data_IF_680043458693
#
_entry.id   IF_680043458693
#
_cell.length_a   1.000
_cell.length_b   1.000
_cell.length_c   1.000
_cell.angle_alpha   90.00
_cell.angle_beta   90.00
_cell.angle_gamma   90.00
#
_symmetry.space_group_name_H-M   'P 1'
#
loop_
_entity.id
_entity.type
_entity.pdbx_description
1 polymer ?
#
# COMPACT_ATOMS: atom_id res chain seq x y z
N UNK A 1 43.95 25.18 -36.32
CA UNK A 1 42.85 25.78 -35.30
C UNK A 1 41.84 24.38 -35.72
N UNK A 2 41.75 23.38 -35.04
CA UNK A 2 40.57 22.49 -35.00
C UNK A 2 39.45 22.70 -34.56
N UNK A 3 38.05 23.20 -35.35
CA UNK A 3 36.53 23.19 -34.57
C UNK A 3 36.28 22.58 -33.43
N UNK A 4 35.56 23.37 -32.25
CA UNK A 4 35.18 22.40 -31.38
C UNK A 4 33.93 21.01 -31.57
N UNK A 5 34.48 19.84 -31.49
CA UNK A 5 33.28 18.79 -31.41
C UNK A 5 32.26 19.29 -30.88
N UNK A 6 31.04 19.91 -31.06
CA UNK A 6 29.92 19.81 -30.65
C UNK A 6 29.34 18.83 -30.23
N UNK A 7 29.39 17.90 -29.18
CA UNK A 7 28.71 17.51 -28.73
C UNK A 7 26.98 17.40 -28.96
N UNK A 8 26.28 16.65 -29.73
CA UNK A 8 24.87 16.56 -29.70
C UNK A 8 24.58 16.08 -28.25
N UNK A 9 23.84 16.74 -27.55
CA UNK A 9 23.42 16.54 -26.46
C UNK A 9 22.08 15.67 -27.22
N UNK A 10 21.79 14.37 -27.08
CA UNK A 10 21.14 13.52 -26.97
C UNK A 10 20.37 13.86 -25.60
N UNK A 11 19.36 14.89 -25.95
CA UNK A 11 18.13 14.98 -24.97
C UNK A 11 17.32 13.25 -24.44
N UNK A 12 17.96 12.66 -23.91
CA UNK A 12 17.74 11.20 -23.27
C UNK A 12 16.27 11.52 -22.90
N UNK A 13 14.85 11.56 -23.13
CA UNK A 13 13.58 11.17 -22.32
C UNK A 13 13.97 10.80 -21.39
N UNK A 14 14.16 11.16 -20.21
CA UNK A 14 14.09 11.04 -18.98
C UNK A 14 13.08 10.54 -19.14
N UNK A 15 12.84 8.96 -19.02
CA UNK A 15 12.23 8.00 -18.65
C UNK A 15 11.93 7.84 -17.15
N UNK A 16 10.79 7.63 -16.57
CA UNK A 16 10.77 8.37 -15.45
C UNK A 16 9.34 7.12 -14.59
N UNK A 17 9.50 7.05 -13.35
CA UNK A 17 8.86 6.26 -12.71
C UNK A 17 7.48 7.05 -11.78
N UNK A 18 6.24 7.06 -12.52
CA UNK A 18 5.13 7.37 -11.41
C UNK A 18 4.82 6.27 -10.10
N UNK A 19 4.71 7.30 -9.13
CA UNK A 19 4.53 6.79 -7.75
C UNK A 19 3.26 6.64 -7.38
N UNK A 20 2.31 5.46 -6.99
CA UNK A 20 0.94 5.42 -6.35
C UNK A 20 0.99 5.07 -5.31
N UNK A 21 0.52 5.86 -3.95
CA UNK A 21 0.88 5.25 -3.03
C UNK A 21 -0.62 5.90 -2.17
N UNK A 22 -1.25 5.33 -1.05
CA UNK A 22 -1.93 5.88 -0.23
C UNK A 22 -1.41 7.25 0.81
N UNK A 23 -2.30 7.75 1.24
CA UNK A 23 -1.96 8.75 2.08
C UNK A 23 -3.01 9.17 3.43
N UNK A 24 -3.75 8.11 3.47
CA UNK A 24 -4.25 7.79 4.97
C UNK A 24 -3.82 6.29 5.59
N UNK A 25 -4.24 5.62 5.98
CA UNK A 25 -3.99 4.45 7.11
C UNK A 25 -4.31 3.28 6.37
N UNK A 26 -4.24 3.28 5.10
CA UNK A 26 -4.52 1.98 4.27
C UNK A 26 -5.93 2.06 3.32
N UNK A 27 -6.27 1.35 2.96
CA UNK A 27 -7.86 0.58 2.54
C UNK A 27 -8.18 1.99 1.67
N UNK A 28 -7.48 2.71 0.98
CA UNK A 28 -7.78 4.04 0.40
C UNK A 28 -8.20 3.47 -1.16
N UNK A 29 -8.45 2.10 -2.02
CA UNK A 29 -8.46 1.64 -3.11
C UNK A 29 -7.62 1.55 -4.09
N UNK A 30 -5.82 1.66 -3.47
CA UNK A 30 -4.82 1.33 -4.55
C UNK A 30 -5.02 0.21 -5.88
N UNK A 31 -5.23 -0.53 -5.30
CA UNK A 31 -5.44 -1.63 -6.27
C UNK A 31 -6.23 -1.56 -7.35
N UNK A 32 -7.61 -0.73 -7.39
CA UNK A 32 -8.28 -0.20 -8.30
C UNK A 32 -7.60 0.61 -9.02
N UNK A 33 -6.90 1.48 -8.24
CA UNK A 33 -6.77 2.79 -9.02
C UNK A 33 -5.28 2.37 -10.40
N UNK A 34 -4.61 1.37 -9.20
CA UNK A 34 -3.32 0.91 -10.37
C UNK A 34 -3.61 0.12 -11.28
N UNK A 35 -5.02 -0.69 -11.33
CA UNK A 35 -5.35 -1.57 -12.68
C UNK A 35 -6.21 -0.84 -13.22
N UNK A 36 -6.56 0.26 -13.27
CA UNK A 36 -6.71 1.47 -13.96
C UNK A 36 -5.66 1.83 -15.20
N UNK A 37 -4.88 2.16 -14.17
CA UNK A 37 -3.55 2.52 -15.02
C UNK A 37 -2.89 1.88 -15.78
N UNK A 38 -3.23 0.75 -15.06
CA UNK A 38 -2.07 -0.09 -15.55
C UNK A 38 -1.95 -0.30 -17.25
N UNK A 39 -2.88 0.06 -18.04
CA UNK A 39 -2.38 0.09 -19.33
C UNK A 39 -1.96 1.19 -20.17
N UNK A 40 -1.21 2.05 -18.95
CA UNK A 40 -0.51 2.82 -19.95
C UNK A 40 0.96 2.54 -19.13
N UNK A 41 1.14 1.28 -18.69
CA UNK A 41 2.64 1.33 -17.93
C UNK A 41 2.97 0.25 -19.05
N UNK A 42 4.29 -0.53 -18.58
CA UNK A 42 5.07 -1.53 -19.03
C UNK A 42 5.12 -2.79 -18.21
N UNK A 43 5.39 -1.75 -16.86
CA UNK A 43 5.75 -2.03 -15.69
C UNK A 43 5.07 -1.86 -14.56
N UNK A 44 4.62 -2.67 -13.77
CA UNK A 44 3.69 -2.15 -12.60
C UNK A 44 4.93 -2.56 -11.30
N UNK A 45 5.39 -2.20 -10.05
CA UNK A 45 6.29 -2.80 -9.70
C UNK A 45 5.76 -2.21 -8.02
N UNK A 46 5.89 -3.65 -7.09
CA UNK A 46 5.69 -3.58 -5.41
C UNK A 46 6.75 -3.31 -4.93
N UNK A 47 7.11 -2.20 -3.91
CA UNK A 47 8.22 -1.76 -3.91
C UNK A 47 8.71 -1.46 -2.39
N UNK A 48 7.32 -2.26 -1.27
CA UNK A 48 6.99 -2.18 -0.11
C UNK A 48 6.21 -3.37 0.64
N UNK A 49 5.97 -3.49 2.14
CA UNK A 49 4.73 -4.58 1.88
C UNK A 49 5.15 -5.73 2.04
N UNK A 50 3.94 -6.35 1.85
CA UNK A 50 4.04 -7.93 2.39
C UNK A 50 2.81 -8.41 2.03
N UNK A 51 2.22 -10.01 2.68
CA UNK A 51 1.15 -10.18 2.31
C UNK A 51 0.04 -9.91 3.38
N UNK A 52 0.74 -8.85 4.09
CA UNK A 52 -0.98 -7.74 4.65
C UNK A 52 -1.84 -6.93 3.68
N UNK A 53 -0.63 -6.74 2.68
CA UNK A 53 -1.81 -5.57 1.57
C UNK A 53 -3.67 -6.78 1.32
N UNK A 54 -3.84 -5.96 1.01
CA UNK A 54 -5.28 -6.33 0.11
C UNK A 54 -6.44 -5.53 -0.74
N UNK A 55 -5.38 -5.67 -2.46
CA UNK A 55 -5.47 -5.25 -3.19
C UNK A 55 -6.89 -5.44 -3.89
N UNK A 56 -7.82 -4.87 -3.49
CA UNK A 56 -9.40 -5.79 -4.34
C UNK A 56 -9.70 -5.69 -5.49
N UNK A 57 -10.12 -6.26 -6.26
CA UNK A 57 -10.24 -5.83 -7.80
C UNK A 57 -11.12 -6.15 -8.61
N UNK A 58 -12.17 -6.12 -9.26
CA UNK A 58 -13.02 -6.30 -10.80
C UNK A 58 -12.53 -7.35 -11.88
N UNK A 59 -12.29 -8.24 -12.18
CA UNK A 59 -12.07 -8.40 -13.20
C UNK A 59 -12.80 -9.60 -13.96
N UNK A 60 -13.52 -9.29 -15.09
CA UNK A 60 -15.01 -9.98 -15.57
C UNK A 60 -16.11 -9.56 -14.45
N UNK A 61 -16.00 -8.95 -13.86
CA UNK A 61 -17.69 -8.78 -13.05
C UNK A 61 -17.06 -9.40 -11.57
N UNK A 62 -15.94 -10.50 -11.51
CA UNK A 62 -15.81 -11.18 -10.12
C UNK A 62 -14.49 -10.68 -9.47
N UNK A 63 -15.01 -10.25 -8.36
CA UNK A 63 -13.95 -10.07 -7.43
C UNK A 63 -12.57 -10.96 -6.70
N UNK A 64 -11.56 -10.43 -6.54
CA UNK A 64 -10.61 -10.66 -6.70
C UNK A 64 -9.41 -9.79 -5.55
N UNK A 65 -8.83 -10.33 -4.57
CA UNK A 65 -7.94 -9.90 -3.47
C UNK A 65 -6.81 -10.30 -3.88
N UNK A 66 -5.66 -9.36 -4.09
CA UNK A 66 -4.09 -9.62 -4.55
C UNK A 66 -3.46 -9.16 -2.85
N UNK A 67 -2.96 -9.44 -2.61
CA UNK A 67 -1.79 -9.33 -1.46
C UNK A 67 -0.33 -8.75 -1.40
N UNK A 68 0.05 -9.69 -2.78
CA UNK A 68 1.36 -9.48 -3.10
C UNK A 68 1.83 -9.31 -4.15
N UNK A 69 0.97 -10.14 -5.30
CA UNK A 69 1.11 -10.10 -6.53
C UNK A 69 0.67 -8.76 -7.26
N UNK A 70 1.69 -7.72 -7.76
CA UNK A 70 0.79 -6.18 -8.37
C UNK A 70 -0.16 -6.39 -9.11
N UNK A 71 -0.77 -5.27 -8.99
CA UNK A 71 -2.57 -5.09 -9.67
C UNK A 71 -1.99 -5.15 -10.94
N UNK A 72 -1.11 -4.92 -12.14
CA UNK A 72 -1.11 -5.19 -13.26
C UNK A 72 -0.93 -6.30 -13.49
N UNK A 73 -1.07 -7.49 -12.68
CA UNK A 73 -1.23 -8.94 -13.66
C UNK A 73 -1.69 -9.35 -14.41
N UNK A 74 -3.34 -8.72 -14.57
CA UNK A 74 -4.49 -9.22 -15.53
C UNK A 74 -4.28 -8.46 -16.46
N UNK A 75 -2.87 -7.20 -17.10
CA UNK A 75 -2.87 -7.21 -18.06
C UNK A 75 -1.70 -7.82 -18.78
N UNK A 76 -1.56 -8.40 -20.18
CA UNK A 76 -0.92 -9.36 -20.61
C UNK A 76 0.52 -8.15 -21.40
N UNK A 77 0.17 -7.48 -21.45
CA UNK A 77 1.55 -6.85 -22.03
C UNK A 77 2.40 -6.01 -20.61
N UNK A 78 1.83 -5.79 -19.82
CA UNK A 78 2.62 -5.44 -18.15
C UNK A 78 3.65 -6.23 -17.69
N UNK A 79 4.64 -6.52 -17.63
CA UNK A 79 5.32 -6.94 -16.64
C UNK A 79 5.21 -6.78 -14.92
N UNK A 80 5.39 -7.64 -14.31
CA UNK A 80 5.03 -6.93 -12.75
C UNK A 80 6.38 -7.62 -11.98
N UNK A 81 7.08 -6.29 -11.07
CA UNK A 81 8.15 -6.57 -10.66
C UNK A 81 7.90 -6.61 -8.88
N UNK A 82 7.90 -8.10 -8.18
CA UNK A 82 8.38 -7.87 -6.48
C UNK A 82 9.78 -6.88 -6.37
N UNK A 83 9.60 -5.97 -5.80
CA UNK A 83 10.98 -5.28 -5.53
C UNK A 83 11.34 -5.77 -4.56
N UNK A 84 12.96 -5.53 -4.15
CA UNK A 84 13.28 -5.92 -2.48
C UNK A 84 13.28 -5.50 -1.77
N UNK A 85 12.29 -4.16 -1.64
CA UNK A 85 11.14 -3.64 0.23
C UNK A 85 10.10 -4.39 -0.15
N UNK A 86 9.81 -5.20 -0.42
CA UNK A 86 8.78 -6.38 0.36
C UNK A 86 9.44 -7.13 0.62
N UNK A 87 8.79 -7.72 1.85
CA UNK A 87 8.61 -9.23 2.66
C UNK A 87 7.86 -10.61 1.80
N UNK A 88 8.17 -11.31 1.33
CA UNK A 88 7.43 -12.25 0.49
C UNK A 88 7.42 -13.18 1.31
N UNK A 89 5.85 -13.77 0.92
CA UNK A 89 5.72 -15.10 1.66
C UNK A 89 5.34 -16.11 0.67
N UNK A 90 6.06 -16.88 0.59
CA UNK A 90 6.15 -18.30 -0.42
C UNK A 90 4.62 -18.73 -0.67
N UNK A 91 4.21 -18.94 0.07
CA UNK A 91 2.77 -20.00 0.61
C UNK A 91 1.17 -19.09 -0.22
N UNK A 92 1.66 -17.80 0.81
CA UNK A 92 0.53 -16.65 0.14
C UNK A 92 0.86 -16.65 -1.89
N UNK A 93 1.90 -15.92 -2.01
CA UNK A 93 2.33 -16.31 -3.62
C UNK A 93 1.70 -16.97 -3.91
N UNK A 94 1.90 -18.52 -3.90
CA UNK A 94 1.64 -19.80 -4.69
C UNK A 94 0.22 -19.83 -4.65
N UNK A 95 -0.85 -19.57 -3.93
CA UNK A 95 -2.18 -19.21 -3.95
C UNK A 95 -2.68 -18.11 -4.90
N UNK A 96 -1.97 -16.90 -4.67
CA UNK A 96 -2.11 -16.32 -5.08
C UNK A 96 -2.23 -15.92 -6.83
N UNK A 97 -1.01 -16.74 -7.28
CA UNK A 97 -1.17 -17.20 -8.63
C UNK A 97 -1.52 -18.26 -9.11
N UNK A 98 -2.11 -19.48 -8.12
CA UNK A 98 -3.22 -20.51 -8.62
C UNK A 98 -4.59 -19.60 -9.22
N UNK A 99 -4.60 -18.64 -8.10
CA UNK A 99 -6.15 -17.74 -8.08
C UNK A 99 -6.24 -16.94 -9.22
N UNK A 100 -5.02 -16.03 -9.48
CA UNK A 100 -5.25 -15.14 -11.07
C UNK A 100 -5.02 -16.01 -12.48
N UNK A 101 -4.09 -16.99 -12.01
CA UNK A 101 -4.36 -18.08 -13.44
C UNK A 101 -5.76 -18.67 -13.85
N UNK A 102 -6.77 -18.90 -13.22
CA UNK A 102 -7.97 -18.56 -13.58
C UNK A 102 -8.90 -17.88 -14.08
N UNK A 103 -7.80 -16.12 -13.97
CA UNK A 103 -8.92 -15.47 -14.67
C UNK A 103 -8.28 -14.99 -15.92
N UNK A 104 -6.65 -15.95 -16.44
CA UNK A 104 -6.17 -16.29 -17.51
C UNK A 104 -4.87 -15.05 -17.60
N UNK A 105 -4.65 -15.08 -15.93
CA UNK A 105 -2.76 -14.29 -15.97
C UNK A 105 -2.02 -15.41 -16.27
N UNK A 106 -0.97 -15.18 -16.91
CA UNK A 106 0.13 -16.08 -17.10
C UNK A 106 1.36 -15.82 -16.24
N UNK A 107 1.67 -15.43 -14.92
CA UNK A 107 2.43 -15.16 -13.68
C UNK A 107 3.67 -15.98 -14.29
N UNK A 108 3.81 -17.04 -14.87
CA UNK A 108 5.46 -17.27 -15.28
C UNK A 108 6.44 -16.58 -16.58
N UNK A 109 5.01 -15.57 -17.32
CA UNK A 109 5.92 -14.79 -18.38
C UNK A 109 6.10 -13.79 -17.59
N UNK A 110 4.86 -12.63 -17.03
CA UNK A 110 4.42 -11.05 -16.49
C UNK A 110 5.03 -11.42 -15.22
N UNK A 111 5.52 -12.03 -14.20
CA UNK A 111 5.97 -11.92 -12.85
C UNK A 111 7.17 -11.53 -12.89
N UNK A 112 7.83 -11.03 -12.42
CA UNK A 112 9.48 -11.21 -11.85
C UNK A 112 9.67 -10.83 -10.43
N UNK A 113 10.47 -12.00 -10.01
CA UNK A 113 11.13 -11.65 -8.08
C UNK A 113 12.17 -11.08 -7.92
N UNK A 114 12.38 -9.90 -7.47
CA UNK A 114 14.02 -9.70 -7.63
C UNK A 114 14.42 -10.42 -5.86
N UNK A 115 15.69 -10.73 -6.65
CA UNK A 115 16.94 -11.58 -6.16
C UNK A 115 16.89 -11.07 -4.39
N UNK A 116 16.97 -9.82 -4.21
CA UNK A 116 17.17 -9.10 -2.93
C UNK A 116 15.80 -8.90 -2.28
N UNK A 117 14.77 -9.81 -2.44
CA UNK A 117 13.77 -9.88 -1.89
C UNK A 117 13.42 -10.49 -0.63
N UNK A 118 13.16 -10.19 0.61
CA UNK A 118 13.38 -10.91 1.88
C UNK A 118 12.31 -12.00 1.84
N UNK A 119 12.66 -13.19 2.72
CA UNK A 119 11.42 -14.44 2.46
C UNK A 119 10.81 -14.15 4.22
N UNK A 120 9.42 -14.48 4.43
CA UNK A 120 8.90 -14.44 5.31
C UNK A 120 8.58 -16.26 5.61
N UNK A 121 9.58 -16.12 6.89
CA UNK A 121 9.26 -18.14 7.29
C UNK A 121 8.41 -18.65 7.83
N UNK A 122 7.90 -19.30 8.10
CA UNK A 122 7.07 -20.30 9.26
C UNK A 122 7.18 -19.96 10.31
N UNK A 123 8.55 -19.25 10.98
CA UNK A 123 9.20 -19.35 12.36
C UNK A 123 8.89 -17.56 12.41
N UNK A 124 8.32 -16.50 11.47
CA UNK A 124 8.33 -15.35 11.69
C UNK A 124 6.73 -15.38 11.97
N UNK A 125 6.28 -15.81 11.25
CA UNK A 125 4.33 -16.10 11.30
C UNK A 125 4.31 -16.54 13.36
N UNK A 126 4.91 -17.24 13.60
CA UNK A 126 5.32 -17.72 15.19
C UNK A 126 5.42 -16.65 16.14
N UNK A 127 6.02 -16.07 15.53
CA UNK A 127 7.18 -15.17 16.09
C UNK A 127 6.14 -13.76 16.44
N UNK A 128 5.11 -13.20 14.97
CA UNK A 128 4.42 -12.53 15.17
C UNK A 128 3.41 -12.74 16.17
N UNK A 129 2.47 -14.03 16.07
CA UNK A 129 1.71 -14.48 16.85
C UNK A 129 2.13 -14.30 18.52
N UNK A 130 2.92 -15.58 19.02
CA UNK A 130 3.96 -15.25 20.10
C UNK A 130 3.68 -13.47 20.45
N UNK A 131 4.31 -12.83 19.63
CA UNK A 131 4.40 -11.08 20.35
C UNK A 131 2.90 -10.62 20.62
N UNK A 132 2.49 -10.97 19.53
CA UNK A 132 1.24 -10.13 19.63
C UNK A 132 0.24 -10.66 20.57
N UNK A 133 0.31 -11.52 20.96
CA UNK A 133 -0.77 -12.41 22.35
C UNK A 133 0.22 -12.44 23.88
N UNK A 134 1.43 -12.07 23.91
CA UNK A 134 2.26 -11.13 24.93
C UNK A 134 1.96 -9.85 25.32
N UNK A 135 1.45 -9.66 24.18
CA UNK A 135 1.06 -7.93 24.47
C UNK A 135 -0.14 -7.68 25.17
N UNK A 136 -1.19 -8.19 25.30
CA UNK A 136 -2.52 -8.13 25.82
C UNK A 136 -3.12 -7.02 25.42
N UNK A 137 -3.60 -6.21 26.24
CA UNK A 137 -4.72 -4.71 26.26
C UNK A 137 -3.64 -4.00 24.58
N UNK A 138 -2.31 -3.95 25.12
CA UNK A 138 -1.10 -3.33 23.51
C UNK A 138 -1.35 -3.77 22.68
N UNK A 139 -2.06 -4.86 22.19
CA UNK A 139 -1.80 -5.73 20.93
C UNK A 139 -2.11 -4.06 19.84
N UNK A 140 -1.24 -4.20 19.03
CA UNK A 140 -1.10 -2.97 17.93
C UNK A 140 -1.85 -3.22 16.74
N UNK A 141 -2.64 -4.94 16.83
CA UNK A 141 -3.82 -5.21 15.87
C UNK A 141 -2.67 -5.60 14.68
N UNK A 142 -1.34 -6.45 14.65
CA UNK A 142 -0.66 -7.66 13.44
C UNK A 142 -1.94 -8.22 12.78
N UNK A 143 -1.65 -8.11 11.26
CA UNK A 143 -2.37 -9.32 10.89
C UNK A 143 -2.23 -10.49 10.85
N UNK A 144 -0.93 -11.08 11.69
CA UNK A 144 -0.15 -12.19 12.03
C UNK A 144 0.02 -13.07 10.79
N UNK A 145 0.98 -11.89 10.21
CA UNK A 145 1.69 -12.48 8.44
C UNK A 145 3.00 -12.13 9.10
N UNK A 146 3.59 -12.57 9.72
CA UNK A 146 5.40 -12.38 9.85
C UNK A 146 5.92 -11.19 9.53
N UNK A 147 5.50 -9.96 9.19
CA UNK A 147 5.91 -9.00 8.78
C UNK A 147 6.61 -8.74 8.88
N UNK A 148 6.48 -8.27 10.78
CA UNK A 148 7.38 -7.26 11.33
C UNK A 148 8.96 -7.94 12.10
N UNK A 149 8.38 -9.56 12.24
CA UNK A 149 9.48 -9.88 12.17
C UNK A 149 10.20 -10.51 11.16
N UNK A 150 9.88 -10.41 9.89
CA UNK A 150 10.60 -10.68 8.84
C UNK A 150 11.48 -9.50 8.45
N UNK A 151 10.86 -7.62 8.51
CA UNK A 151 11.77 -6.62 8.72
C UNK A 151 13.16 -6.46 10.01
N UNK A 152 12.02 -7.08 11.13
CA UNK A 152 13.40 -7.34 11.90
C UNK A 152 14.85 -7.87 11.55
N UNK A 153 14.42 -9.52 10.97
CA UNK A 153 16.08 -10.12 10.50
C UNK A 153 16.42 -9.08 9.11
N UNK A 154 15.56 -8.71 8.19
CA UNK A 154 16.45 -7.28 7.00
C UNK A 154 17.24 -6.68 7.58
N UNK A 155 16.55 -5.97 8.70
CA UNK A 155 17.24 -4.95 9.18
C UNK A 155 18.14 -5.42 10.03
N UNK A 156 18.41 -6.56 10.87
CA UNK A 156 19.19 -7.57 11.56
C UNK A 156 19.97 -7.90 10.51
N UNK A 157 20.12 -7.91 9.70
CA UNK A 157 20.85 -8.78 8.82
C UNK A 157 21.22 -10.11 8.58
N UNK A 158 19.72 -10.68 8.96
CA UNK A 158 19.71 -11.88 9.50
C UNK A 158 19.03 -13.14 8.49
N UNK A 159 18.25 -12.35 7.68
CA UNK A 159 16.97 -12.78 7.03
C UNK A 159 17.40 -13.67 5.87
N UNK A 160 16.90 -14.34 5.30
CA UNK A 160 16.49 -15.42 4.02
C UNK A 160 16.24 -14.22 2.69
N UNK A 161 16.82 -14.17 1.79
CA UNK A 161 16.35 -13.79 0.74
C UNK A 161 15.87 -14.60 -0.38
N UNK A 162 14.99 -14.11 -1.19
CA UNK A 162 14.77 -15.08 -2.80
C UNK A 162 15.82 -15.63 -3.74
N UNK A 163 16.80 -14.54 -3.56
CA UNK A 163 18.06 -15.36 -4.41
C UNK A 163 19.04 -16.39 -3.65
N UNK A 164 18.86 -16.76 -2.15
CA UNK A 164 19.54 -17.80 -1.61
C UNK A 164 18.48 -18.74 -1.94
N UNK A 165 17.61 -18.74 -2.25
CA UNK A 165 16.88 -19.70 -3.05
C UNK A 165 17.58 -20.71 -4.11
N UNK A 166 18.56 -19.56 -4.79
CA UNK A 166 19.58 -20.54 -5.69
C UNK A 166 20.84 -21.45 -5.32
N UNK A 167 21.02 -20.86 -4.23
CA UNK A 167 22.59 -21.49 -3.17
C UNK A 167 21.67 -22.85 -2.68
N UNK A 168 23.02 -24.27 -2.96
CA UNK A 168 23.25 -24.96 -2.38
C UNK A 168 22.93 -25.80 -0.57
N UNK A 169 23.07 -24.23 -0.08
CA UNK A 169 23.04 -23.92 1.12
C UNK A 169 21.92 -23.42 1.87
N UNK A 170 20.86 -23.00 0.66
CA UNK A 170 19.55 -22.55 1.31
C UNK A 170 18.97 -23.31 2.84
N UNK A 171 18.51 -24.32 2.97
CA UNK A 171 18.33 -25.31 3.45
C UNK A 171 19.16 -25.05 5.00
N UNK A 172 20.61 -25.53 5.15
CA UNK A 172 21.12 -25.21 5.93
C UNK A 172 21.18 -24.01 6.36
N UNK A 173 20.99 -23.05 5.73
CA UNK A 173 20.68 -21.46 6.41
C UNK A 173 19.03 -21.11 6.79
N UNK A 174 18.38 -21.82 6.65
CA UNK A 174 16.73 -21.54 6.77
C UNK A 174 17.37 -22.21 8.12
N UNK A 175 17.71 -23.68 8.59
CA UNK A 175 17.55 -24.23 9.39
C UNK A 175 18.96 -23.27 10.89
N UNK A 176 19.72 -22.81 10.49
CA UNK A 176 20.47 -21.73 11.29
C UNK A 176 19.07 -20.84 11.78
N UNK A 177 18.84 -20.18 11.15
CA UNK A 177 17.75 -18.81 11.63
C UNK A 177 16.64 -19.54 12.25
N UNK A 178 16.28 -20.57 12.06
CA UNK A 178 14.81 -21.55 12.32
C UNK A 178 14.94 -21.78 14.45
N UNK A 179 16.62 -22.28 14.24
CA UNK A 179 17.36 -22.27 15.53
C UNK A 179 17.27 -21.21 16.73
N UNK A 180 17.90 -19.98 15.89
CA UNK A 180 17.68 -18.17 16.19
C UNK A 180 16.24 -18.44 16.69
N UNK A 181 15.53 -18.45 15.73
CA UNK A 181 13.73 -17.99 16.16
C UNK A 181 13.60 -19.01 17.46
N UNK A 182 14.12 -19.71 17.23
CA UNK A 182 13.03 -21.10 18.21
C UNK A 182 13.48 -20.40 19.86
N UNK A 183 15.09 -20.09 19.88
CA UNK A 183 14.83 -19.34 20.95
C UNK A 183 14.82 -18.51 21.90
N UNK A 184 13.60 -17.39 20.58
CA UNK A 184 12.91 -16.51 20.78
C UNK A 184 11.61 -17.09 21.39
N UNK A 185 10.88 -17.98 20.46
CA UNK A 185 9.92 -18.44 20.74
C UNK A 185 9.78 -19.07 22.46
N UNK A 186 10.93 -19.42 22.73
CA UNK A 186 11.03 -20.41 23.78
C UNK A 186 10.81 -19.06 25.01
N UNK A 187 11.45 -17.92 24.81
CA UNK A 187 11.50 -16.99 25.91
C UNK A 187 10.12 -16.28 25.59
N UNK A 188 8.81 -16.42 24.71
CA UNK A 188 7.43 -16.34 24.82
C UNK A 188 6.69 -17.47 25.23
N UNK A 189 6.99 -18.72 25.53
CA UNK A 189 6.47 -19.78 26.10
C UNK A 189 5.82 -20.26 24.99
N UNK A 190 5.87 -20.32 23.66
CA UNK A 190 5.17 -20.36 22.36
C UNK A 190 5.46 -22.10 22.30
N UNK A 191 4.23 -23.11 22.28
CA UNK A 191 4.63 -24.46 22.23
C UNK A 191 3.32 -24.69 21.12
N UNK A 192 2.88 -24.11 19.99
CA UNK A 192 2.27 -24.45 18.79
C UNK A 192 3.44 -24.97 17.92
N UNK A 193 2.51 -26.05 17.43
CA UNK A 193 3.68 -26.98 16.40
C UNK A 193 3.55 -26.69 15.14
N UNK A 194 4.47 -26.11 14.35
CA UNK A 194 4.27 -25.42 13.19
C UNK A 194 5.08 -26.40 12.18
N UNK A 195 5.27 -27.60 12.14
CA UNK A 195 5.39 -28.68 11.42
C UNK A 195 5.39 -28.41 9.62
N UNK A 196 3.40 -28.35 10.10
CA UNK A 196 2.63 -27.90 8.86
C UNK A 196 3.01 -26.84 8.26
N UNK A 197 3.48 -25.71 8.77
CA UNK A 197 4.03 -24.52 7.97
C UNK A 197 5.38 -24.75 7.37
N UNK A 198 6.23 -25.64 7.95
CA UNK A 198 7.23 -25.72 7.20
C UNK A 198 6.95 -26.44 6.08
N UNK A 199 5.95 -27.54 6.16
CA UNK A 199 6.12 -27.99 5.01
C UNK A 199 5.51 -27.98 3.77
N UNK A 200 4.39 -26.92 4.52
CA UNK A 200 3.81 -25.68 3.06
C UNK A 200 4.58 -24.94 2.39
N UNK A 201 5.59 -24.11 3.38
CA UNK A 201 6.79 -23.28 2.87
C UNK A 201 7.19 -23.96 2.02
N UNK A 202 7.92 -25.17 2.09
CA UNK A 202 8.97 -25.83 1.26
C UNK A 202 8.33 -25.87 0.12
N UNK A 203 6.77 -26.63 -0.36
CA UNK A 203 6.48 -26.80 -0.96
C UNK A 203 6.48 -25.53 -2.07
N UNK A 204 6.01 -24.63 -1.44
CA UNK A 204 5.91 -23.05 -2.19
C UNK A 204 7.36 -22.85 -2.57
N UNK A 205 8.45 -22.76 -1.97
CA UNK A 205 9.74 -22.66 -2.11
C UNK A 205 9.87 -23.35 -3.59
N UNK A 206 9.50 -24.74 -4.04
CA UNK A 206 10.16 -25.08 -5.38
C UNK A 206 8.92 -24.88 -6.12
N UNK A 207 8.00 -24.67 -5.76
CA UNK A 207 7.00 -23.43 -6.95
C UNK A 207 8.03 -21.84 -7.37
N UNK A 208 8.40 -21.52 -5.86
CA UNK A 208 8.76 -20.20 -6.65
C UNK A 208 9.89 -20.18 -7.60
N UNK A 209 10.68 -21.39 -7.37
CA UNK A 209 12.28 -21.51 -8.10
C UNK A 209 11.76 -21.48 -9.70
N UNK A 210 10.47 -21.90 -9.98
CA UNK A 210 9.71 -21.93 -11.16
C UNK A 210 9.40 -20.87 -11.84
N UNK A 211 9.61 -19.67 -11.27
CA UNK A 211 8.81 -18.07 -11.32
C UNK A 211 10.29 -17.24 -11.66
N UNK A 212 10.13 -16.24 -12.50
CA UNK A 212 11.35 -15.19 -12.69
C UNK A 212 11.98 -14.62 -11.91
N UNK A 213 13.30 -15.07 -11.16
CA UNK A 213 13.90 -14.98 -10.48
C UNK A 213 15.47 -13.98 -10.72
N UNK A 214 15.48 -12.02 -10.44
CA UNK A 214 16.20 -11.24 -11.40
C UNK A 214 16.54 -10.74 -10.52
N UNK A 215 18.15 -9.85 -10.98
CA UNK A 215 18.87 -8.92 -10.34
C UNK A 215 17.82 -7.65 -10.32
N UNK A 216 16.63 -7.57 -9.65
CA UNK A 216 15.66 -6.26 -9.18
C UNK A 216 16.63 -5.13 -9.65
N UNK A 217 16.99 -4.63 -9.18
CA UNK A 217 17.90 -3.35 -9.02
C UNK A 217 18.50 -3.01 -11.46
N UNK A 218 19.11 -4.23 -11.36
CA UNK A 218 19.12 -4.36 -12.65
C UNK A 218 18.35 -4.08 -13.41
N UNK A 219 17.72 -5.12 -13.71
CA UNK A 219 16.52 -5.26 -14.13
C UNK A 219 15.56 -4.36 -14.58
N UNK A 220 15.02 -3.42 -13.33
CA UNK A 220 14.51 -1.92 -13.59
C UNK A 220 14.90 -0.88 -14.39
N UNK A 221 16.30 -1.17 -13.63
CA UNK A 221 17.10 0.35 -14.50
C UNK A 221 17.39 0.20 -15.60
N UNK A 222 17.77 -1.07 -16.45
CA UNK A 222 17.89 -1.27 -17.75
C UNK A 222 16.52 -0.94 -18.40
N UNK A 223 14.95 -1.14 -17.95
CA UNK A 223 14.03 -1.07 -18.50
C UNK A 223 13.73 0.30 -18.82
N UNK A 224 14.27 0.91 -17.85
CA UNK A 224 13.83 2.11 -17.72
C UNK A 224 14.91 2.76 -18.62
N UNK A 225 15.94 2.63 -18.47
CA UNK A 225 16.99 3.10 -19.66
C UNK A 225 15.85 2.60 -21.44
N UNK A 226 15.88 1.60 -21.60
CA UNK A 226 14.80 1.54 -22.63
C UNK A 226 14.15 1.95 -23.08
N UNK A 227 13.69 3.00 -22.12
CA UNK A 227 12.09 3.70 -22.33
C UNK A 227 10.87 3.20 -21.78
N UNK A 228 10.94 2.30 -21.21
CA UNK A 228 9.65 1.49 -20.20
C UNK A 228 9.23 2.37 -19.13
N UNK A 229 7.57 2.31 -19.55
CA UNK A 229 7.03 3.19 -18.34
C UNK A 229 6.95 2.32 -16.68
N UNK A 230 7.32 3.20 -15.74
CA UNK A 230 7.15 2.32 -14.57
C UNK A 230 5.98 2.89 -13.71
N UNK A 231 5.14 2.09 -12.96
CA UNK A 231 3.89 2.64 -11.95
C UNK A 231 4.90 1.93 -11.15
N UNK A 232 4.90 2.54 -9.92
CA UNK A 232 5.43 1.76 -8.47
C UNK A 232 4.60 1.76 -7.52
N UNK A 233 3.93 0.90 -7.40
CA UNK A 233 2.59 0.35 -6.45
C UNK A 233 2.94 -0.09 -5.29
N UNK A 234 2.38 1.32 -4.01
CA UNK A 234 2.35 1.21 -2.65
C UNK A 234 1.64 0.68 -1.85
N UNK A 235 1.60 -0.12 -0.72
CA UNK A 235 1.15 -0.79 0.26
C UNK A 235 0.75 -0.19 1.27
N UNK A 236 -0.41 -0.56 1.68
CA UNK A 236 -0.51 0.42 3.08
C UNK A 236 -0.88 1.65 3.22
N UNK A 237 -0.77 2.77 4.16
CA UNK A 237 -0.94 4.25 3.89
C UNK A 237 0.10 4.97 4.63
N UNK A 238 0.68 6.19 3.74
CA UNK A 238 1.11 7.19 4.90
C UNK A 238 1.15 7.22 6.17
N UNK A 239 0.39 7.26 6.53
CA UNK A 239 -0.07 7.15 8.29
C UNK A 239 0.37 6.03 8.97
N UNK A 240 0.60 5.10 8.41
CA UNK A 240 1.47 3.83 9.08
C UNK A 240 2.63 3.35 8.43
N UNK A 241 3.43 4.56 8.09
CA UNK A 241 4.71 4.68 7.87
C UNK A 241 5.47 4.07 9.16
N UNK A 242 6.72 3.67 9.12
CA UNK A 242 7.50 2.88 10.18
C UNK A 242 7.85 4.31 11.20
N UNK A 243 8.61 5.10 10.30
CA UNK A 243 9.28 6.65 10.65
C UNK A 243 8.34 7.92 10.49
N UNK A 244 7.38 8.19 9.55
CA UNK A 244 6.69 9.26 9.90
C UNK A 244 5.05 8.73 10.26
N UNK A 245 4.46 7.85 9.81
CA UNK A 245 3.36 7.20 10.74
C UNK A 245 2.98 7.59 11.94
N UNK A 246 1.87 7.11 12.27
CA UNK A 246 1.12 7.32 14.00
C UNK A 246 1.76 6.25 14.95
N UNK A 247 3.06 6.23 15.01
CA UNK A 247 3.64 5.06 15.87
C UNK A 247 3.03 5.19 17.42
N UNK A 248 3.32 3.99 18.02
CA UNK A 248 3.71 3.03 17.17
C UNK A 248 3.08 2.14 16.58
N UNK A 249 1.44 2.50 16.38
CA UNK A 249 0.47 1.63 15.27
C UNK A 249 0.72 1.94 14.06
N UNK A 250 1.89 1.22 13.88
CA UNK A 250 2.58 1.33 12.51
C UNK A 250 2.65 0.36 11.46
N UNK A 251 2.77 -0.10 10.42
CA UNK A 251 3.48 -0.97 9.85
C UNK A 251 5.27 -1.02 9.62
N UNK A 252 5.81 -1.95 9.52
CA UNK A 252 7.12 -2.33 9.78
C UNK A 252 7.83 -1.80 8.20
N UNK A 253 7.52 -1.69 7.08
CA UNK A 253 7.88 -0.84 6.43
C UNK A 253 7.80 0.20 6.02
N UNK A 254 8.68 1.33 4.53
CA UNK A 254 8.69 2.49 4.22
C UNK A 254 7.37 2.49 3.16
N UNK A 255 6.13 3.34 3.44
CA UNK A 255 4.94 3.54 2.74
C UNK A 255 4.80 4.32 2.06
N UNK A 256 5.75 5.56 2.23
CA UNK A 256 5.90 6.58 1.46
C UNK A 256 7.11 6.49 0.17
N UNK A 257 7.17 7.74 -0.59
CA UNK A 257 8.04 8.05 -1.59
C UNK A 257 9.30 7.27 -1.80
N UNK A 258 9.82 7.33 -0.12
CA UNK A 258 11.37 7.38 -0.23
C UNK A 258 11.51 5.64 -0.28
N UNK A 259 10.55 4.75 0.03
CA UNK A 259 10.50 3.58 0.03
C UNK A 259 10.91 2.97 -1.28
N UNK A 260 10.16 3.86 -2.40
CA UNK A 260 10.36 3.61 -3.84
C UNK A 260 12.05 3.27 -4.14
N UNK A 261 12.53 4.25 -4.01
CA UNK A 261 14.23 4.48 -4.31
C UNK A 261 15.03 3.03 -3.00
N UNK A 262 14.67 2.47 -2.27
CA UNK A 262 15.26 1.69 -1.55
C UNK A 262 14.89 0.22 -2.46
N UNK A 263 13.09 0.09 -2.28
CA UNK A 263 12.91 -0.67 -2.67
C UNK A 263 12.67 -1.64 -3.66
N UNK A 264 13.21 -0.50 -4.89
CA UNK A 264 13.73 -1.21 -6.33
C UNK A 264 14.82 -0.30 -6.92
N UNK A 265 15.50 -0.02 -5.86
CA UNK A 265 17.05 0.34 -6.14
C UNK A 265 17.02 1.52 -7.50
N UNK A 266 16.41 2.44 -7.46
CA UNK A 266 16.25 3.07 -8.26
C UNK A 266 16.75 4.72 -7.40
N UNK A 267 17.48 5.65 -8.39
CA UNK A 267 17.84 7.31 -8.20
C UNK A 267 16.82 8.17 -7.92
N UNK A 268 16.85 8.89 -7.06
CA UNK A 268 15.52 9.64 -6.85
C UNK A 268 15.14 10.19 -8.18
N UNK A 269 16.01 10.86 -8.98
CA UNK A 269 16.10 11.75 -10.46
C UNK A 269 15.44 10.98 -11.28
N UNK A 270 14.68 9.81 -10.68
CA UNK A 270 13.87 8.86 -11.76
C UNK A 270 12.41 8.81 -11.64
N UNK A 271 12.30 9.15 -10.18
CA UNK A 271 10.83 9.53 -9.79
C UNK A 271 10.43 10.86 -10.74
N UNK A 272 8.87 11.11 -11.07
CA UNK A 272 8.25 12.13 -12.10
C UNK A 272 7.27 12.30 -11.40
N UNK A 273 6.36 11.73 -11.27
CA UNK A 273 4.92 12.01 -10.58
C UNK A 273 4.55 11.77 -9.37
N UNK A 274 4.25 11.55 -8.20
CA UNK A 274 3.64 10.89 -7.23
C UNK A 274 2.49 11.12 -6.90
N UNK A 275 1.42 9.68 -7.46
CA UNK A 275 0.19 10.06 -7.56
C UNK A 275 -0.63 9.34 -5.86
N UNK A 276 -0.64 10.39 -5.21
CA UNK A 276 -1.66 9.85 -3.89
C UNK A 276 -3.02 9.87 -4.02
N UNK A 277 -3.01 8.55 -3.55
CA UNK A 277 -5.02 8.01 -3.25
C UNK A 277 -5.20 8.28 -1.86
N UNK A 278 -6.21 8.81 -1.90
CA UNK A 278 -7.27 9.20 -0.81
C UNK A 278 -8.36 9.36 -0.82
N UNK A 279 -9.37 8.48 0.44
CA UNK A 279 -10.76 8.27 0.44
C UNK A 279 -11.71 9.94 0.63
N UNK A 280 -12.43 10.07 0.08
CA UNK A 280 -13.45 11.09 0.49
C UNK A 280 -14.04 10.92 2.06
N UNK A 281 -13.52 10.30 2.73
CA UNK A 281 -13.33 9.94 4.06
C UNK A 281 -12.47 8.76 4.74
N UNK A 282 -12.51 8.88 5.89
CA UNK A 282 -11.12 8.20 6.31
C UNK A 282 -11.67 6.50 7.54
N UNK A 283 -10.91 6.12 7.49
CA UNK A 283 -10.98 4.83 7.77
C UNK A 283 -9.99 3.64 8.49
N UNK A 284 -10.17 3.22 9.39
CA UNK A 284 -8.39 2.96 10.00
C UNK A 284 -8.73 1.34 10.38
N UNK A 285 -8.42 0.73 10.61
CA UNK A 285 -7.99 -1.08 10.93
C UNK A 285 -7.23 -1.08 11.97
N UNK A 286 -7.40 -1.58 13.30
CA UNK A 286 -6.94 -2.19 14.91
C UNK A 286 -6.64 -0.53 15.34
N UNK A 287 -5.70 -0.50 16.10
CA UNK A 287 -5.25 0.10 17.59
C UNK A 287 -4.97 1.41 16.61
N UNK A 288 -4.57 2.86 17.90
CA UNK A 288 -3.87 3.96 17.16
C UNK A 288 -4.82 5.02 16.55
N UNK A 289 -4.06 6.41 17.27
CA UNK A 289 -5.16 7.65 16.96
C UNK A 289 -5.44 7.71 15.79
N UNK A 290 -7.07 8.17 16.00
CA UNK A 290 -7.86 8.68 14.71
C UNK A 290 -8.56 9.54 14.97
N UNK A 291 -8.33 10.92 14.80
CA UNK A 291 -8.89 11.98 15.10
C UNK A 291 -10.71 12.33 14.59
N UNK A 292 -10.46 12.01 13.25
CA UNK A 292 -11.56 11.90 12.85
C UNK A 292 -12.97 11.05 12.76
N UNK A 293 -12.44 10.20 14.24
CA UNK A 293 -13.24 8.73 14.17
C UNK A 293 -14.28 9.33 14.74
N UNK A 294 -15.69 8.98 13.93
CA UNK A 294 -16.83 8.67 14.67
C UNK A 294 -17.52 7.40 15.43
N UNK A 295 -18.09 7.39 16.36
CA UNK A 295 -18.83 6.55 17.62
C UNK A 295 -19.91 6.69 17.84
N UNK A 296 -20.68 7.40 16.58
CA UNK A 296 -21.91 7.61 16.78
C UNK A 296 -22.82 6.57 15.29
N UNK A 297 -24.37 6.94 15.36
CA UNK A 297 -24.38 6.46 14.26
C UNK A 297 -24.14 6.80 12.83
N UNK A 298 -23.64 7.61 12.78
CA UNK A 298 -23.06 8.39 11.49
C UNK A 298 -21.49 7.33 10.90
N UNK A 299 -21.03 6.97 12.09
CA UNK A 299 -19.90 6.34 11.89
C UNK A 299 -20.16 5.03 11.38
N UNK A 300 -21.13 4.10 11.78
CA UNK A 300 -21.84 2.98 11.45
C UNK A 300 -22.18 2.73 9.87
N UNK A 301 -22.51 4.04 9.77
CA UNK A 301 -23.66 4.12 8.67
C UNK A 301 -22.53 4.61 7.24
N UNK A 302 -21.43 5.03 7.45
CA UNK A 302 -20.40 5.07 6.34
C UNK A 302 -19.59 3.65 6.46
N UNK A 303 -19.49 2.60 7.62
CA UNK A 303 -19.02 1.66 7.52
C UNK A 303 -19.39 0.60 6.39
N UNK A 304 -21.22 0.57 7.04
CA UNK A 304 -22.46 0.14 5.89
C UNK A 304 -22.15 0.59 4.17
N UNK A 305 -22.44 1.29 4.75
CA UNK A 305 -22.21 2.29 2.72
C UNK A 305 -21.17 1.83 2.22
N UNK A 306 -19.85 2.01 3.01
CA UNK A 306 -18.61 2.34 2.07
C UNK A 306 -17.73 0.41 2.17
N UNK A 307 -19.57 -0.77 2.77
CA UNK A 307 -18.72 -1.68 2.96
C UNK A 307 -17.26 -2.01 3.29
N UNK A 308 -17.38 -1.15 4.81
CA UNK A 308 -15.76 -1.26 5.18
C UNK A 308 -14.95 -1.81 6.22
N UNK A 309 -14.95 -3.28 5.70
CA UNK A 309 -14.48 -4.29 6.44
C UNK A 309 -12.98 -5.16 5.72
N UNK A 310 -12.50 -5.62 6.33
CA UNK A 310 -11.18 -5.77 6.21
C UNK A 310 -10.87 -6.81 4.79
N UNK A 311 -10.31 -6.81 3.88
CA UNK A 311 -10.51 -7.99 3.09
C UNK A 311 -9.86 -9.23 3.01
N UNK A 312 -8.99 -9.34 4.21
CA UNK A 312 -8.22 -10.34 4.32
C UNK A 312 -9.15 -11.19 5.72
N UNK A 313 -9.26 -10.05 6.65
CA UNK A 313 -9.82 -10.37 8.32
C UNK A 313 -11.20 -10.19 8.42
N UNK A 314 -11.83 -10.01 7.58
CA UNK A 314 -13.27 -9.69 7.56
C UNK A 314 -13.26 -8.35 8.82
N UNK A 315 -12.64 -8.29 9.44
CA UNK A 315 -12.94 -7.07 11.05
C UNK A 315 -13.72 -5.48 10.21
N UNK A 316 -14.40 -5.33 11.07
CA UNK A 316 -15.24 -4.03 10.73
C UNK A 316 -13.61 -2.82 10.78
N UNK A 317 -13.84 -1.58 9.89
CA UNK A 317 -13.39 -0.86 9.67
C UNK A 317 -13.22 0.25 10.65
N UNK A 318 -12.85 1.24 11.87
CA UNK A 318 -13.02 2.25 12.49
C UNK A 318 -13.43 3.63 11.17
N UNK A 319 -14.61 3.85 10.97
CA UNK A 319 -14.72 5.15 9.62
C UNK A 319 -14.65 6.52 10.68
N UNK A 320 -14.85 7.79 10.02
CA UNK A 320 -14.49 8.91 10.74
C UNK A 320 -14.37 9.96 9.08
N UNK A 321 -14.62 11.16 9.36
CA UNK A 321 -14.69 12.32 8.46
C UNK A 321 -13.07 12.20 7.89
N UNK A 322 -12.64 13.00 6.39
CA UNK A 322 -11.72 13.19 5.99
C UNK A 322 -11.12 13.94 6.40
N UNK A 323 -9.64 13.82 6.87
CA UNK A 323 -8.41 14.26 7.72
C UNK A 323 -7.50 15.00 7.19
N UNK A 324 -7.82 16.75 6.85
CA UNK A 324 -6.55 17.17 5.79
C UNK A 324 -5.62 17.89 6.47
N UNK A 325 -5.30 17.62 7.95
CA UNK A 325 -4.62 17.82 8.49
C UNK A 325 -3.81 16.40 8.06
N UNK A 326 -4.06 15.53 8.56
CA UNK A 326 -2.91 13.94 8.15
C UNK A 326 -2.87 13.82 6.49
N UNK A 327 -3.62 14.73 5.94
CA UNK A 327 -3.74 14.36 4.53
C UNK A 327 -2.71 15.58 3.78
N UNK A 328 -2.46 16.50 4.02
CA UNK A 328 -1.66 17.89 4.35
C UNK A 328 -0.24 17.30 4.26
N UNK A 329 0.08 16.85 5.78
CA UNK A 329 1.35 16.00 6.36
C UNK A 329 1.68 14.51 5.00
N UNK A 330 0.76 13.99 4.87
CA UNK A 330 1.30 12.81 4.04
C UNK A 330 1.34 13.54 2.45
N UNK A 331 0.93 14.75 1.91
CA UNK A 331 1.51 14.91 0.86
C UNK A 331 2.91 15.87 0.64
N UNK A 332 3.16 16.34 1.89
CA UNK A 332 4.13 16.68 2.21
C UNK A 332 5.29 16.13 1.67
N UNK A 333 5.14 15.12 3.23
CA UNK A 333 6.46 14.08 2.72
C UNK A 333 6.51 13.28 1.72
N UNK A 334 5.73 13.39 1.29
CA UNK A 334 5.38 12.32 -0.16
C UNK A 334 5.87 12.99 -1.54
N UNK A 335 5.91 14.21 -1.32
CA UNK A 335 6.11 15.68 -2.88
C UNK A 335 5.04 15.05 -3.33
N UNK A 336 3.53 14.85 -2.96
CA UNK A 336 2.38 14.70 -4.09
C UNK A 336 2.01 15.38 -5.38
N UNK A 337 2.44 15.12 -6.42
CA UNK A 337 2.33 15.92 -7.27
C UNK A 337 0.45 15.79 -8.35
N UNK A 338 -0.01 14.76 -8.07
CA UNK A 338 -1.78 14.37 -8.49
C UNK A 338 -2.42 13.63 -7.15
N UNK A 339 -3.99 13.48 -6.93
CA UNK A 339 -4.17 13.30 -6.13
C UNK A 339 -5.36 12.47 -6.91
N UNK A 340 -6.09 11.48 -6.76
CA UNK A 340 -7.15 9.96 -6.70
C UNK A 340 -7.75 10.43 -5.16
N UNK A 341 -9.38 10.80 -5.45
CA UNK A 341 -10.04 10.60 -4.70
C UNK A 341 -10.80 9.57 -5.15
N UNK A 342 -11.07 8.76 -4.11
CA UNK A 342 -11.53 7.12 -3.81
C UNK A 342 -13.19 7.13 -3.09
N UNK A 343 -14.08 6.56 -3.62
CA UNK A 343 -15.33 6.44 -1.86
C UNK A 343 -16.19 7.50 -2.52
N UNK A 344 -16.16 8.76 -3.44
CA UNK A 344 -16.95 9.50 -3.54
C UNK A 344 -18.46 8.99 -3.29
N UNK A 345 -18.68 7.87 -4.11
CA UNK A 345 -19.88 7.49 -4.05
C UNK A 345 -20.46 7.32 -2.76
N UNK A 346 -19.67 7.19 -1.73
CA UNK A 346 -20.04 6.30 -0.52
C UNK A 346 -20.65 7.22 -0.01
N UNK A 347 -20.57 8.83 -0.02
CA UNK A 347 -20.90 10.00 0.38
C UNK A 347 -22.01 10.33 -0.07
N UNK A 348 -23.02 9.84 -1.54
CA UNK A 348 -23.60 10.39 -1.52
C UNK A 348 -25.42 10.71 -1.09
N UNK A 349 -25.32 9.79 0.37
CA UNK A 349 -26.46 9.87 1.14
C UNK A 349 -26.55 10.66 2.03
N UNK A 350 -25.00 11.07 2.13
CA UNK A 350 -24.82 11.76 3.68
C UNK A 350 -24.48 13.59 3.56
N UNK A 351 -25.57 14.06 4.45
CA UNK A 351 -25.62 15.64 4.38
C UNK A 351 -26.67 15.99 5.93
N UNK A 352 -25.48 16.83 6.76
CA UNK A 352 -24.36 17.50 6.13
C UNK A 352 -22.90 16.38 6.16
N UNK A 353 -21.77 16.82 5.81
CA UNK A 353 -20.54 16.48 5.15
C UNK A 353 -19.59 17.12 6.04
N UNK A 354 -18.47 16.87 6.96
CA UNK A 354 -17.80 17.09 7.50
C UNK A 354 -16.32 17.06 7.12
N UNK A 355 -15.03 18.05 7.25
CA UNK A 355 -14.07 17.77 6.74
C UNK A 355 -13.11 18.76 7.79
N UNK A 356 -12.58 17.51 8.73
CA UNK A 356 -11.46 18.47 9.43
C UNK A 356 -10.37 18.86 8.52
N UNK A 357 -10.51 20.51 8.92
CA UNK A 357 -9.31 21.43 8.66
C UNK A 357 -8.15 21.82 9.50
N UNK A 358 -8.32 21.38 10.95
CA UNK A 358 -7.25 21.58 12.14
C UNK A 358 -7.30 20.51 13.47
N UNK A 359 -6.52 20.75 14.37
CA UNK A 359 -6.63 19.87 15.65
C UNK A 359 -6.56 20.96 16.70
N UNK A 360 -7.14 21.17 17.79
CA UNK A 360 -7.15 21.22 19.07
C UNK A 360 -5.95 20.63 19.77
N UNK A 361 -4.65 20.57 20.39
CA UNK A 361 -3.97 19.67 20.65
C UNK A 361 -3.93 20.47 22.34
N UNK A 362 -4.44 19.65 23.19
CA UNK A 362 -4.40 19.87 24.71
C UNK A 362 -5.09 21.28 24.83
N UNK A 363 -6.53 21.57 23.67
CA UNK A 363 -6.57 22.90 23.96
C UNK A 363 -6.26 24.19 22.70
N UNK A 364 -5.44 23.88 22.31
CA UNK A 364 -4.26 25.01 20.86
C UNK A 364 -4.67 24.46 19.99
N UNK A 365 -4.69 24.86 19.23
CA UNK A 365 -5.05 25.19 17.51
C UNK A 365 -3.86 25.32 16.71
N UNK A 366 -3.94 24.02 15.95
CA UNK A 366 -2.64 23.92 15.14
C UNK A 366 -2.98 22.93 13.75
N UNK A 367 -2.60 23.37 12.40
CA UNK A 367 -2.65 22.07 11.42
C UNK A 367 -1.80 21.30 11.15
N UNK A 368 -0.81 21.00 12.26
CA UNK A 368 0.45 19.94 12.44
C UNK A 368 0.08 19.09 12.93
N UNK A 369 0.48 17.80 12.20
CA UNK A 369 0.25 16.08 12.66
C UNK A 369 1.11 16.25 13.74
N UNK A 370 0.37 15.85 15.58
CA UNK A 370 1.30 16.17 16.56
C UNK A 370 2.61 14.62 16.64
N UNK A 371 3.50 15.11 16.68
CA UNK A 371 4.92 13.84 17.18
C UNK A 371 4.30 12.36 17.99
N UNK A 372 3.21 12.71 19.07
CA UNK A 372 3.04 11.56 19.59
C UNK A 372 1.57 12.10 20.18
N UNK A 373 0.60 11.56 18.61
CA UNK A 373 -0.54 11.22 18.66
C UNK A 373 -1.62 10.68 19.41
N UNK A 374 -0.77 9.71 20.24
CA UNK A 374 -1.11 8.52 20.98
C UNK A 374 -1.08 9.04 22.63
N UNK A 375 -0.25 10.24 23.11
CA UNK A 375 -0.65 10.90 24.16
C UNK A 375 -0.36 12.03 24.47
N UNK A 376 -1.19 12.77 23.79
CA UNK A 376 -1.90 14.43 23.39
C UNK A 376 -3.37 13.91 23.73
N UNK A 377 -4.01 14.93 23.76
CA UNK A 377 -5.43 15.39 23.39
C UNK A 377 -5.37 15.76 22.31
N UNK A 378 -6.37 15.19 21.42
CA UNK A 378 -6.97 16.23 20.08
C UNK A 378 -8.28 16.01 19.50
N UNK A 379 -8.42 17.27 19.16
CA UNK A 379 -10.12 17.71 18.59
C UNK A 379 -10.17 18.09 17.35
N UNK A 380 -10.92 17.25 16.59
CA UNK A 380 -10.56 17.84 15.54
C UNK A 380 -11.47 18.94 14.96
N UNK A 381 -11.05 19.98 14.46
CA UNK A 381 -11.62 21.56 14.07
C UNK A 381 -12.24 21.27 12.70
N UNK A 382 -14.01 21.09 12.82
CA UNK A 382 -14.70 20.22 11.51
C UNK A 382 -15.15 21.44 10.84
N UNK A 383 -15.56 21.50 9.45
CA UNK A 383 -15.88 22.14 8.94
C UNK A 383 -16.86 21.90 7.74
N UNK A 384 -18.30 21.97 8.13
CA UNK A 384 -19.53 21.50 7.20
C UNK A 384 -19.94 22.07 6.10
N UNK A 385 -20.08 20.96 5.33
CA UNK A 385 -20.41 21.01 3.86
C UNK A 385 -21.53 20.37 3.54
N UNK A 386 -22.40 21.03 2.77
CA UNK A 386 -23.76 20.22 2.14
C UNK A 386 -23.53 19.12 1.50
N UNK A 387 -23.75 18.36 1.69
CA UNK A 387 -24.19 16.72 0.75
C UNK A 387 -24.60 16.81 -0.23
N UNK A 388 -24.65 15.86 -1.63
CA UNK A 388 -25.17 15.92 -2.48
C UNK A 388 -26.30 14.86 -2.99
N UNK A 389 -26.42 14.40 -1.65
CA UNK A 389 -27.68 13.49 -1.74
C UNK A 389 -27.95 13.02 -3.53
N UNK A 390 -27.41 12.54 -4.16
CA UNK A 390 -27.13 12.51 -5.82
C UNK A 390 -26.05 11.06 -5.95
N UNK A 391 -26.46 10.30 -6.74
CA UNK A 391 -25.69 9.32 -7.56
C UNK A 391 -25.16 9.44 -8.10
N UNK A 392 -24.05 9.68 -7.55
CA UNK A 392 -22.70 10.08 -8.27
C UNK A 392 -22.10 8.48 -9.21
N UNK A 393 -22.52 7.32 -9.16
CA UNK A 393 -21.95 6.45 -9.78
C UNK A 393 -22.10 6.61 -10.91
N UNK A 394 -23.19 6.97 -11.58
CA UNK A 394 -23.32 7.15 -13.08
C UNK A 394 -22.22 8.36 -13.45
N UNK A 395 -21.81 9.25 -13.44
CA UNK A 395 -21.36 10.39 -13.75
C UNK A 395 -20.26 10.15 -14.47
N UNK A 396 -19.76 10.29 -15.91
CA UNK A 396 -18.57 10.29 -16.50
C UNK A 396 -17.76 10.63 -16.49
N UNK A 397 -17.96 11.79 -16.60
CA UNK A 397 -16.94 13.41 -16.77
C UNK A 397 -17.47 14.83 -15.65
N UNK A 398 -16.21 15.30 -15.50
CA UNK A 398 -16.43 15.97 -14.45
C UNK A 398 -17.64 17.55 -14.13
N UNK A 399 -18.18 17.49 -15.39
CA UNK A 399 -19.56 18.19 -16.05
C UNK A 399 -20.32 17.95 -15.55
N UNK A 400 -20.70 16.41 -15.38
CA UNK A 400 -21.71 15.55 -14.98
C UNK A 400 -21.89 15.60 -13.00
N UNK A 401 -20.83 15.86 -12.56
CA UNK A 401 -21.09 16.20 -11.16
C UNK A 401 -21.77 16.92 -10.16
N UNK A 402 -22.46 16.38 -9.51
CA UNK A 402 -22.64 17.61 -8.65
C UNK A 402 -22.39 18.61 -8.30
N UNK A 403 -22.87 20.03 -8.46
CA UNK A 403 -22.15 21.32 -7.79
C UNK A 403 -21.57 20.94 -6.23
N UNK A 404 -21.90 20.44 -5.01
CA UNK A 404 -21.48 20.17 -3.98
C UNK A 404 -20.41 19.33 -4.08
N UNK A 405 -20.23 18.47 -5.49
CA UNK A 405 -19.03 17.44 -5.04
C UNK A 405 -18.03 18.39 -5.26
N UNK A 406 -18.38 19.05 -6.64
CA UNK A 406 -17.03 19.72 -6.77
C UNK A 406 -16.77 21.10 -6.52
N UNK A 407 -17.58 21.43 -5.31
CA UNK A 407 -17.33 22.37 -4.26
C UNK A 407 -16.00 22.11 -3.32
N UNK A 408 -16.70 21.08 -2.90
CA UNK A 408 -16.25 20.02 -2.02
C UNK A 408 -14.39 19.55 -2.23
N UNK A 409 -14.12 19.18 -4.15
CA UNK A 409 -12.88 19.08 -4.08
C UNK A 409 -12.35 20.48 -4.21
N UNK A 410 -12.64 21.37 -4.48
CA UNK A 410 -12.38 22.68 -4.99
C UNK A 410 -11.77 23.15 -3.67
N UNK A 411 -12.47 22.93 -2.59
CA UNK A 411 -12.14 23.08 -1.12
C UNK A 411 -11.06 22.61 -0.75
N UNK A 412 -10.64 20.98 -0.89
CA UNK A 412 -10.05 19.88 -0.85
C UNK A 412 -8.57 20.66 -1.42
N UNK A 413 -8.52 20.24 -3.09
CA UNK A 413 -7.38 21.34 -3.60
C UNK A 413 -6.78 22.40 -2.54
N UNK A 414 -7.53 23.61 -2.52
CA UNK A 414 -6.96 24.52 -1.92
C UNK A 414 -6.31 24.54 -0.89
N UNK A 415 -6.93 24.03 0.16
CA UNK A 415 -6.66 22.94 1.53
C UNK A 415 -5.12 22.15 1.10
N UNK A 416 -4.76 21.36 0.35
CA UNK A 416 -3.64 20.72 0.03
C UNK A 416 -2.97 21.27 -0.70
N UNK A 417 -3.31 21.91 -1.88
CA UNK A 417 -1.75 22.45 -2.78
C UNK A 417 -1.66 21.47 -3.45
N UNK A 418 -2.12 20.11 -3.98
CA UNK A 418 -1.82 18.96 -5.05
C UNK A 418 -3.26 19.08 -5.75
N UNK A 419 -3.78 19.24 -6.98
CA UNK A 419 -4.66 18.62 -7.39
C UNK A 419 -5.40 17.39 -7.29
N UNK A 420 -6.75 16.79 -6.91
CA UNK A 420 -7.22 16.15 -7.25
C UNK A 420 -8.24 15.91 -8.52
N UNK A 421 -7.24 15.09 -9.54
CA UNK A 421 -6.92 14.51 -11.14
C UNK A 421 -7.84 13.91 -11.38
N UNK A 422 -8.62 13.19 -10.64
CA UNK A 422 -9.12 12.07 -10.90
C UNK A 422 -10.04 11.38 -9.33
N UNK A 423 -11.59 11.51 -9.57
CA UNK A 423 -12.71 10.78 -8.41
C UNK A 423 -12.76 9.53 -8.93
N UNK A 424 -13.19 8.26 -7.81
CA UNK A 424 -13.63 7.22 -7.82
C UNK A 424 -15.09 7.11 -7.52
N UNK A 425 -15.85 6.99 -8.31
CA UNK A 425 -17.21 7.15 -8.07
C UNK A 425 -18.16 5.91 -7.94
N UNK A 426 -17.41 4.43 -7.76
CA UNK A 426 -17.71 3.11 -7.63
C UNK A 426 -16.95 2.21 -7.54
N UNK A 427 -17.11 0.40 -6.97
CA UNK A 427 -16.20 0.13 -7.14
C UNK A 427 -15.29 -0.86 -8.42
N UNK A 428 -16.32 -0.42 -9.73
CA UNK A 428 -15.82 -1.21 -11.00
C UNK A 428 -14.63 -0.41 -11.31
N UNK A 429 -14.02 -1.00 -12.58
CA UNK A 429 -12.93 -0.47 -12.91
C UNK A 429 -13.00 1.43 -14.01
N UNK A 430 -14.14 1.21 -14.42
CA UNK A 430 -14.94 2.19 -15.36
C UNK A 430 -15.01 3.36 -14.63
N UNK A 431 -15.57 3.27 -12.96
CA UNK A 431 -16.01 3.65 -12.52
C UNK A 431 -15.12 4.94 -12.05
N UNK A 432 -14.36 6.36 -12.99
CA UNK A 432 -13.35 6.90 -12.13
C UNK A 432 -13.58 7.83 -13.49
N UNK A 433 -13.91 9.21 -12.68
CA UNK A 433 -14.25 10.18 -13.56
C UNK A 433 -12.62 11.49 -13.57
N UNK A 434 -12.34 11.86 -14.78
CA UNK A 434 -11.00 12.48 -14.79
C UNK A 434 -11.49 13.96 -14.33
N UNK A 435 -10.89 15.06 -13.71
CA UNK A 435 -11.37 15.97 -13.34
C UNK A 435 -10.68 17.31 -13.93
#
# INVERSE_FOLDING_TARGET
>A
MQPPIFATQQRFLLIMIDVLLGLQWGDEGKGKIVDYFAPHYDIIARFQGGPNAGHTLYVNGEKIVLHQIPSGVFHPHTANLIGNGVVLDAVTLRKECEAVARFGADVRHNMFISKRTHLILPTHRALDKASETQKGEGKIGSTLKGIGPAYMDKTGRNGLRVGDLLDKNFTTNYIKLRLKHQRLLDNFNFTEDISNWEEEFFEAIEFLRTLNIVDGEYWINEKLSAGKKVLAEGAQGSMLDIDFGTFPFVTSSSTITAGVLSGLGVAPSKIKDVIGVTKAYCTRVGGGPFPTELHDATGEALRIAGNEFGATTGRPRRCGWIDLVALRYACMINGVTKLVMTKADVLDQFSPLQVCVGYKVNGEETHQVPYQMTRVAIEPVLRQFDGWKTDTSVCKAAAELPAAVREYIAFINQQIGAPICWVSNGPGRDQIVAI
#
